data_IF_489258507416
#
_entry.id   IF_489258507416
#
_cell.length_a   1.000
_cell.length_b   1.000
_cell.length_c   1.000
_cell.angle_alpha   90.00
_cell.angle_beta   90.00
_cell.angle_gamma   90.00
#
_symmetry.space_group_name_H-M   'P 1'
#
loop_
_entity.id
_entity.type
_entity.pdbx_description
1 polymer ?
#
# COMPACT_ATOMS: atom_id res chain seq x y z
N UNK A 1 7.48 5.21 32.76
CA UNK A 1 6.39 6.04 32.05
C UNK A 1 7.28 7.25 30.65
N UNK A 2 6.78 7.39 29.65
CA UNK A 2 7.92 8.21 28.67
C UNK A 2 7.05 9.48 28.92
N UNK A 3 8.09 10.80 28.37
CA UNK A 3 7.78 12.00 28.58
C UNK A 3 6.51 12.22 27.78
N UNK A 4 6.09 13.42 28.32
CA UNK A 4 5.28 13.57 27.49
C UNK A 4 5.40 14.46 26.52
N UNK A 5 4.39 14.33 25.65
CA UNK A 5 4.87 14.93 24.24
C UNK A 5 4.21 16.65 24.28
N UNK A 6 4.63 17.54 23.74
CA UNK A 6 4.33 18.96 23.50
C UNK A 6 2.83 18.97 22.48
N UNK A 7 2.09 19.65 22.25
CA UNK A 7 1.36 19.98 21.47
C UNK A 7 2.04 19.59 19.76
N UNK A 8 2.90 20.18 19.56
CA UNK A 8 3.54 20.68 18.43
C UNK A 8 4.22 18.96 18.21
N UNK A 9 4.58 18.35 18.87
CA UNK A 9 5.56 17.02 18.81
C UNK A 9 4.18 15.94 18.24
N UNK A 10 2.87 16.36 19.20
CA UNK A 10 1.54 15.68 18.34
C UNK A 10 0.92 16.00 17.23
N UNK A 11 1.17 16.98 17.31
CA UNK A 11 0.93 17.17 15.61
C UNK A 11 1.89 16.71 14.38
N UNK A 12 2.96 17.17 14.72
CA UNK A 12 3.86 16.59 13.96
C UNK A 12 4.30 14.68 13.78
N UNK A 13 4.06 14.52 14.98
CA UNK A 13 3.63 12.67 14.68
C UNK A 13 1.91 12.37 14.37
N UNK A 14 1.00 13.03 14.51
CA UNK A 14 -0.22 13.29 13.54
C UNK A 14 0.19 13.11 11.94
N UNK A 15 0.71 14.31 11.57
CA UNK A 15 0.98 14.16 10.46
C UNK A 15 1.89 13.18 9.84
N UNK A 16 2.92 12.51 10.32
CA UNK A 16 3.46 11.50 10.18
C UNK A 16 2.90 9.69 10.40
N UNK A 17 2.19 9.69 11.12
CA UNK A 17 1.63 8.49 11.61
C UNK A 17 0.28 7.99 11.53
N UNK A 18 -0.28 9.53 11.38
CA UNK A 18 -2.30 9.14 11.06
C UNK A 18 -2.21 9.33 9.46
N UNK A 19 -2.77 8.00 9.29
CA UNK A 19 -3.03 7.16 7.93
C UNK A 19 -4.35 7.88 7.35
N UNK A 20 -4.60 8.34 5.52
CA UNK A 20 -5.71 8.34 5.32
C UNK A 20 -5.57 7.61 3.99
N UNK A 21 -7.10 7.25 3.80
CA UNK A 21 -7.15 6.66 2.40
C UNK A 21 -6.81 7.33 1.22
N UNK A 22 -6.25 7.28 0.15
CA UNK A 22 -5.71 7.86 -0.64
C UNK A 22 -6.13 7.22 -2.40
N UNK A 23 -6.58 6.07 -1.57
CA UNK A 23 -7.19 5.32 -3.22
C UNK A 23 -8.16 5.60 -3.82
N UNK A 24 -9.32 6.39 -3.20
CA UNK A 24 -10.25 6.48 -3.38
C UNK A 24 -11.26 5.41 -3.04
N UNK A 25 -11.24 4.93 -2.43
CA UNK A 25 -11.66 3.46 -2.06
C UNK A 25 -12.66 4.18 -0.73
N UNK A 26 -13.90 3.45 -0.74
CA UNK A 26 -14.57 4.10 0.79
C UNK A 26 -14.42 2.40 1.56
N UNK A 27 -15.10 3.15 2.70
CA UNK A 27 -14.30 2.02 4.15
C UNK A 27 -15.25 0.62 3.75
N UNK A 28 -16.25 0.70 2.67
CA UNK A 28 -16.81 -0.58 2.34
C UNK A 28 -16.30 -1.60 1.41
N UNK A 29 -15.83 -0.70 0.60
CA UNK A 29 -14.83 -1.08 -1.04
C UNK A 29 -13.80 -1.95 0.09
N UNK A 30 -12.71 -1.27 0.86
CA UNK A 30 -11.19 -1.97 1.35
C UNK A 30 -11.51 -3.32 2.22
N UNK A 31 -12.28 -3.08 3.03
CA UNK A 31 -12.98 -4.06 3.58
C UNK A 31 -13.43 -5.59 3.11
N UNK A 32 -13.81 -5.18 1.36
CA UNK A 32 -14.46 -6.36 0.48
C UNK A 32 -12.78 -6.71 0.02
N UNK A 33 -12.66 -5.96 -0.69
CA UNK A 33 -11.14 -5.63 -1.61
C UNK A 33 -9.98 -6.58 -1.12
N UNK A 34 -9.74 -6.00 0.11
CA UNK A 34 -8.32 -6.73 0.77
C UNK A 34 -8.18 -7.80 0.84
N UNK A 35 -8.84 -8.66 1.39
CA UNK A 35 -9.14 -10.47 1.25
C UNK A 35 -9.33 -10.51 0.05
N UNK A 36 -10.02 -9.87 -0.68
CA UNK A 36 -11.11 -10.31 -2.22
C UNK A 36 -9.01 -10.58 -2.89
N UNK A 37 -8.39 -9.58 -2.65
CA UNK A 37 -7.02 -9.46 -3.66
C UNK A 37 -5.75 -10.84 -2.69
N UNK A 38 -6.32 -10.74 -1.41
CA UNK A 38 -5.19 -11.54 -1.02
C UNK A 38 -6.36 -13.53 -0.90
N UNK A 39 -7.31 -13.51 -1.29
CA UNK A 39 -7.09 -14.40 -1.91
C UNK A 39 -7.25 -15.22 -3.15
N UNK A 40 -6.93 -14.86 -4.34
CA UNK A 40 -7.04 -14.20 -6.05
C UNK A 40 -5.68 -15.47 -6.29
N UNK A 41 -4.74 -14.62 -5.50
CA UNK A 41 -3.23 -15.12 -5.74
C UNK A 41 -2.93 -16.66 -5.03
N UNK A 42 -3.62 -16.49 -4.18
CA UNK A 42 -3.36 -18.11 -3.13
C UNK A 42 -4.47 -19.19 -4.02
N UNK A 43 -5.22 -18.51 -4.48
CA UNK A 43 -5.96 -19.68 -5.21
C UNK A 43 -5.95 -20.00 -6.44
N UNK A 44 -5.15 -18.93 -6.76
CA UNK A 44 -4.26 -19.51 -8.55
C UNK A 44 -3.13 -20.32 -8.22
N UNK A 45 -2.54 -19.61 -6.95
CA UNK A 45 -0.86 -20.59 -6.26
C UNK A 45 -1.41 -22.23 -6.12
N UNK A 46 -2.44 -22.20 -5.74
CA UNK A 46 -3.29 -23.81 -5.14
C UNK A 46 -3.44 -24.56 -6.13
N UNK A 47 -4.31 -23.89 -6.89
CA UNK A 47 -4.55 -24.71 -8.53
C UNK A 47 -3.58 -25.07 -9.59
N UNK A 48 -2.33 -24.16 -9.69
CA UNK A 48 -1.40 -24.14 -10.39
C UNK A 48 -0.66 -25.60 -9.90
N UNK A 49 -0.17 -25.44 -8.07
CA UNK A 49 0.41 -26.84 -7.90
C UNK A 49 -0.37 -27.88 -7.70
N UNK A 50 -1.86 -27.82 -7.75
CA UNK A 50 -2.71 -29.13 -7.52
C UNK A 50 -2.77 -29.88 -9.34
N UNK A 51 -2.39 -29.19 -10.45
CA UNK A 51 -2.66 -29.64 -11.52
C UNK A 51 -1.04 -29.90 -12.25
N UNK A 52 -0.03 -29.05 -11.55
CA UNK A 52 1.08 -29.88 -11.98
C UNK A 52 1.20 -31.45 -10.99
N UNK A 53 0.89 -31.32 -9.65
CA UNK A 53 1.21 -32.55 -8.93
C UNK A 53 -0.25 -33.71 -9.39
N UNK A 54 -1.11 -33.22 -10.12
CA UNK A 54 -1.91 -34.35 -10.59
C UNK A 54 -1.39 -35.08 -11.88
N UNK A 55 -0.80 -34.05 -12.98
CA UNK A 55 0.18 -34.78 -13.65
C UNK A 55 1.32 -35.71 -12.99
N UNK A 56 1.79 -35.49 -11.64
CA UNK A 56 2.93 -36.62 -11.77
C UNK A 56 2.40 -37.30 -10.60
N UNK A 57 0.85 -37.80 -10.89
CA UNK A 57 0.22 -39.14 -10.14
C UNK A 57 0.08 -40.26 -10.74
N UNK A 58 0.51 -41.21 -10.11
CA UNK A 58 0.65 -42.43 -10.50
C UNK A 58 1.51 -43.58 -10.07
N UNK A 59 2.16 -44.08 -11.08
CA UNK A 59 3.39 -44.94 -10.69
C UNK A 59 4.50 -44.04 -10.54
N UNK A 60 5.27 -44.66 -9.41
CA UNK A 60 6.98 -43.77 -9.36
C UNK A 60 7.73 -43.50 -10.60
N UNK A 61 7.80 -42.65 -11.01
CA UNK A 61 8.44 -41.91 -11.90
C UNK A 61 9.48 -41.04 -12.03
N UNK A 62 11.11 -41.40 -12.10
CA UNK A 62 11.87 -40.59 -11.58
C UNK A 62 11.85 -39.00 -12.35
N UNK A 63 11.56 -39.20 -14.10
CA UNK A 63 11.45 -38.44 -14.67
C UNK A 63 10.46 -37.77 -14.75
N UNK A 64 9.57 -37.88 -14.76
CA UNK A 64 7.99 -37.55 -14.38
C UNK A 64 7.90 -36.46 -13.19
N UNK A 65 8.79 -36.86 -11.69
CA UNK A 65 8.63 -36.35 -10.97
C UNK A 65 9.70 -35.34 -10.79
N UNK A 66 10.95 -35.10 -11.67
CA UNK A 66 11.57 -34.10 -12.01
C UNK A 66 11.16 -33.09 -13.19
N UNK A 67 10.33 -33.60 -13.93
CA UNK A 67 9.39 -32.38 -14.92
C UNK A 67 8.40 -31.58 -14.27
N UNK A 68 8.18 -32.54 -13.38
CA UNK A 68 6.63 -31.91 -12.34
C UNK A 68 7.53 -31.00 -11.08
N UNK A 69 9.02 -31.32 -10.57
CA UNK A 69 9.25 -30.20 -9.55
C UNK A 69 9.98 -29.06 -10.84
N UNK A 70 10.54 -29.50 -11.80
CA UNK A 70 11.33 -28.18 -12.39
C UNK A 70 10.03 -27.01 -13.24
N UNK A 71 8.79 -27.93 -13.77
CA UNK A 71 7.36 -26.72 -13.55
C UNK A 71 7.41 -26.02 -12.87
N UNK A 72 7.35 -26.31 -11.44
CA UNK A 72 7.28 -25.50 -10.08
C UNK A 72 7.60 -24.66 -9.84
N UNK A 73 9.43 -25.15 -9.87
CA UNK A 73 10.50 -23.93 -9.79
C UNK A 73 10.59 -22.90 -10.91
N UNK A 74 10.39 -23.58 -12.43
CA UNK A 74 10.45 -22.34 -13.17
C UNK A 74 9.59 -20.71 -12.98
N UNK A 75 8.86 -20.92 -12.23
CA UNK A 75 7.77 -19.68 -11.92
C UNK A 75 7.01 -19.34 -10.77
N UNK A 76 7.69 -18.03 -10.24
CA UNK A 76 7.17 -17.77 -8.73
C UNK A 76 5.96 -17.58 -8.58
N UNK A 77 6.09 -18.24 -7.48
CA UNK A 77 4.15 -17.89 -7.08
C UNK A 77 3.71 -16.37 -7.11
N UNK A 78 2.72 -16.35 -7.37
CA UNK A 78 1.92 -15.19 -6.85
C UNK A 78 1.21 -14.27 -6.07
N UNK A 79 1.99 -13.01 -5.69
CA UNK A 79 1.72 -12.46 -4.31
C UNK A 79 1.12 -11.37 -4.76
N UNK A 80 0.43 -10.70 -3.46
CA UNK A 80 -0.33 -9.54 -2.96
C UNK A 80 0.29 -8.93 -1.55
N UNK A 81 0.42 -7.54 -1.79
CA UNK A 81 0.81 -6.85 -0.88
C UNK A 81 0.46 -5.85 -0.71
N UNK A 82 -0.29 -5.48 0.48
CA UNK A 82 -1.56 -4.58 0.82
C UNK A 82 0.05 -3.27 1.14
N UNK A 83 -0.78 -2.17 0.07
CA UNK A 83 0.39 -1.10 0.29
C UNK A 83 -0.44 -0.08 1.36
N UNK A 84 0.30 0.90 1.97
CA UNK A 84 -0.19 1.61 3.05
C UNK A 84 -0.80 2.80 2.49
N UNK A 85 -1.72 3.21 3.47
CA UNK A 85 -2.34 4.48 3.12
C UNK A 85 -1.20 5.42 2.75
N UNK A 86 -1.50 6.92 2.66
CA UNK A 86 -0.68 8.03 2.49
C UNK A 86 -0.79 8.68 4.15
N UNK A 87 0.53 9.33 4.94
CA UNK A 87 0.49 10.05 5.69
C UNK A 87 -0.55 11.32 5.58
N UNK A 88 -1.34 11.63 6.75
CA UNK A 88 -1.79 13.04 6.88
C UNK A 88 -1.19 14.18 6.44
N UNK A 89 -0.20 14.20 6.71
CA UNK A 89 0.74 15.29 6.27
C UNK A 89 0.80 15.29 4.90
N UNK A 90 0.66 14.42 3.81
CA UNK A 90 1.03 14.22 2.38
C UNK A 90 -0.74 14.87 2.17
N UNK A 91 -1.38 14.48 2.49
CA UNK A 91 -2.81 14.66 2.28
C UNK A 91 -3.15 16.07 2.04
N UNK A 92 -2.77 16.41 3.57
CA UNK A 92 -2.99 17.68 3.81
C UNK A 92 -1.93 19.24 2.92
N UNK A 93 -1.30 18.57 2.24
CA UNK A 93 -0.48 19.51 0.96
C UNK A 93 -1.12 19.16 0.13
N UNK A 94 -1.54 17.87 -0.11
CA UNK A 94 -1.99 17.82 -1.85
C UNK A 94 -3.68 18.29 -1.78
N UNK A 95 -3.97 18.05 -0.62
CA UNK A 95 -5.81 19.19 -0.37
C UNK A 95 -5.47 20.82 -0.90
N UNK A 96 -4.06 21.43 0.10
CA UNK A 96 -3.99 22.67 -0.38
C UNK A 96 -3.60 22.92 -1.74
N UNK A 97 -2.67 22.15 -2.03
CA UNK A 97 -1.55 22.31 -3.71
C UNK A 97 -3.32 22.17 -4.35
N UNK A 98 -3.79 21.52 -4.46
CA UNK A 98 -5.28 21.31 -5.29
C UNK A 98 -6.28 22.34 -5.23
N UNK A 99 -6.28 23.07 -4.02
CA UNK A 99 -7.01 24.34 -3.71
C UNK A 99 -7.01 25.64 -4.57
N UNK A 100 -5.32 25.73 -4.29
CA UNK A 100 -4.57 26.80 -5.40
C UNK A 100 -4.86 26.31 -7.10
N UNK A 101 -4.35 25.06 -7.11
CA UNK A 101 -5.00 24.77 -8.94
C UNK A 101 -6.52 25.13 -9.43
N UNK A 102 -6.94 25.29 -8.12
CA UNK A 102 -8.64 25.34 -8.46
C UNK A 102 -8.69 26.99 -8.41
N UNK A 103 -8.26 27.57 -7.77
CA UNK A 103 -8.32 29.24 -7.60
C UNK A 103 -9.26 29.36 -6.45
N UNK A 104 -9.20 28.29 -5.61
CA UNK A 104 -10.13 28.79 -4.39
C UNK A 104 -9.39 28.89 -3.08
N UNK A 105 -7.95 29.10 -2.96
CA UNK A 105 -7.18 30.01 -2.12
C UNK A 105 -6.51 30.70 -2.72
N UNK A 106 -5.92 32.05 -2.47
CA UNK A 106 -5.08 32.83 -3.06
C UNK A 106 -3.66 32.41 -2.71
N UNK A 107 -3.03 32.25 -4.42
CA UNK A 107 -1.95 31.80 -4.19
C UNK A 107 -0.59 32.00 -2.94
N UNK A 108 -0.68 33.19 -2.31
CA UNK A 108 0.41 33.91 -1.64
C UNK A 108 0.01 32.84 -0.55
N UNK A 109 -0.67 32.99 -0.17
CA UNK A 109 -1.69 32.28 1.46
C UNK A 109 -1.46 30.63 0.74
N UNK A 110 -1.52 30.24 0.18
CA UNK A 110 -1.71 29.17 -0.21
C UNK A 110 -0.55 28.46 -0.09
N UNK A 111 0.52 28.97 -0.62
CA UNK A 111 1.61 28.61 -1.15
C UNK A 111 2.67 28.47 0.55
N UNK A 112 2.30 29.58 1.17
CA UNK A 112 2.74 29.79 2.50
C UNK A 112 2.27 28.87 3.45
N UNK A 113 0.92 28.00 3.07
CA UNK A 113 0.41 27.33 4.05
C UNK A 113 1.01 25.91 3.78
N UNK A 114 1.36 25.50 2.51
CA UNK A 114 1.85 24.55 2.11
C UNK A 114 3.43 23.87 2.42
N UNK A 115 3.89 25.44 2.39
CA UNK A 115 5.29 25.53 3.14
C UNK A 115 5.21 25.17 4.58
N UNK A 116 4.29 25.65 5.53
CA UNK A 116 4.11 25.40 6.57
C UNK A 116 4.38 23.99 7.00
N UNK A 117 3.93 23.05 6.71
CA UNK A 117 3.54 22.03 6.47
C UNK A 117 4.55 21.15 6.47
N UNK A 118 5.56 21.44 5.29
CA UNK A 118 6.44 21.37 4.89
C UNK A 118 7.71 21.73 5.93
N UNK A 119 7.73 22.31 6.30
CA UNK A 119 8.76 22.95 7.56
C UNK A 119 8.23 22.00 8.31
N UNK A 120 7.54 22.12 9.18
CA UNK A 120 6.71 21.06 10.21
C UNK A 120 7.00 19.12 10.02
N UNK A 121 6.92 19.04 8.90
CA UNK A 121 8.00 17.76 8.18
C UNK A 121 9.12 17.40 7.98
N UNK A 122 9.86 18.87 8.25
CA UNK A 122 10.92 18.84 8.21
C UNK A 122 11.43 18.01 6.05
N UNK A 123 10.68 19.00 5.27
CA UNK A 123 10.72 18.03 4.18
C UNK A 123 11.86 19.42 3.11
N UNK A 124 12.26 19.25 2.39
CA UNK A 124 12.97 20.30 1.54
C UNK A 124 11.71 21.28 1.05
N UNK A 125 11.48 22.84 1.12
CA UNK A 125 11.30 23.50 1.04
C UNK A 125 11.61 24.05 -0.71
N UNK A 126 10.67 23.95 -2.09
CA UNK A 126 10.64 24.30 -3.17
C UNK A 126 10.14 25.34 -3.55
#
# INVERSE_FOLDING_TARGET
MGRRKSPQEKKLLSYAKDRRNDYGENDKSSRKNIPRNKRYPHRANRRRVSLVLEAARGVVDEAVEAAAEERLLTRRPKSWRKWRDAPLGEIVQYTLRRRLRLGIDDRESGTARVERVRRRLRQPVE
#
